data_IF_831982524072
#
_entry.id   IF_831982524072
#
_cell.length_a   1.000
_cell.length_b   1.000
_cell.length_c   1.000
_cell.angle_alpha   90.00
_cell.angle_beta   90.00
_cell.angle_gamma   90.00
#
_symmetry.space_group_name_H-M   'P 1'
#
loop_
_entity.id
_entity.type
_entity.pdbx_description
1 polymer ?
#
# COMPACT_ATOMS: atom_id res chain seq x y z
N UNK A 1 9.36 45.08 14.98
CA UNK A 1 9.77 43.85 15.82
C UNK A 1 8.66 42.75 14.86
N UNK A 2 9.51 41.89 14.11
CA UNK A 2 8.71 41.61 13.22
C UNK A 2 9.52 39.60 13.76
N UNK A 3 9.11 38.80 13.77
CA UNK A 3 9.51 37.63 14.40
C UNK A 3 8.92 36.32 13.40
N UNK A 4 10.00 36.30 12.34
CA UNK A 4 9.86 35.55 11.29
C UNK A 4 9.75 34.09 11.75
N UNK A 5 8.80 33.32 12.03
CA UNK A 5 8.39 32.14 12.90
C UNK A 5 8.96 30.92 11.58
N UNK A 6 10.62 30.88 11.68
CA UNK A 6 10.72 29.65 10.80
C UNK A 6 9.98 27.97 10.97
N UNK A 7 9.09 27.94 10.58
CA UNK A 7 8.23 26.37 10.93
C UNK A 7 9.12 25.61 10.29
N UNK A 8 9.94 25.11 11.14
CA UNK A 8 11.19 23.57 10.34
C UNK A 8 9.90 22.13 10.51
N UNK A 9 9.36 21.82 9.28
CA UNK A 9 8.83 20.79 8.88
C UNK A 9 9.07 19.92 9.60
N UNK A 10 8.91 19.00 10.50
CA UNK A 10 9.34 17.45 10.99
C UNK A 10 9.18 16.53 9.46
N UNK A 11 10.11 16.40 8.61
CA UNK A 11 10.49 15.32 8.40
C UNK A 11 10.73 13.86 8.68
N UNK A 12 9.36 13.12 8.76
CA UNK A 12 9.44 12.05 9.01
C UNK A 12 10.16 11.31 8.80
N UNK A 13 11.15 10.52 9.33
CA UNK A 13 12.17 9.76 8.70
C UNK A 13 11.77 7.89 8.68
N UNK A 14 11.91 7.59 7.21
CA UNK A 14 11.10 6.18 7.56
C UNK A 14 11.60 5.25 8.03
N UNK A 15 10.77 4.71 8.73
CA UNK A 15 11.38 3.89 9.96
C UNK A 15 12.02 2.39 9.19
N UNK A 16 13.00 2.49 10.35
CA UNK A 16 14.10 1.40 10.03
C UNK A 16 13.45 0.27 9.77
N UNK A 17 13.62 -0.62 8.03
CA UNK A 17 12.95 -1.66 8.03
C UNK A 17 14.36 -2.88 9.10
N UNK A 18 13.07 -3.81 8.92
CA UNK A 18 14.16 -5.21 9.40
C UNK A 18 15.21 -5.80 9.04
N UNK A 19 16.51 -6.17 9.78
CA UNK A 19 17.21 -6.38 8.63
C UNK A 19 17.28 -7.25 7.07
N UNK A 20 16.30 -8.51 7.74
CA UNK A 20 16.14 -9.06 6.26
C UNK A 20 15.59 -8.61 5.47
N UNK A 21 14.29 -7.24 5.20
CA UNK A 21 13.86 -7.01 4.42
C UNK A 21 14.60 -5.67 3.74
N UNK A 22 15.34 -5.15 4.68
CA UNK A 22 16.96 -4.19 4.32
C UNK A 22 17.73 -5.47 3.59
N UNK A 23 17.99 -5.89 3.68
CA UNK A 23 18.85 -7.05 2.69
C UNK A 23 18.39 -7.57 1.52
N UNK A 24 16.74 -7.57 1.37
CA UNK A 24 15.79 -7.77 0.13
C UNK A 24 16.08 -6.81 -0.62
N UNK A 25 15.94 -5.39 0.20
CA UNK A 25 16.08 -4.12 -0.41
C UNK A 25 17.42 -4.34 -1.75
N UNK A 26 18.48 -4.28 -1.23
CA UNK A 26 19.80 -3.72 -1.11
C UNK A 26 19.99 -4.87 -2.21
N UNK A 27 19.63 -6.55 -2.00
CA UNK A 27 20.06 -7.37 -3.17
C UNK A 27 18.85 -7.03 -4.63
N UNK A 28 17.58 -6.70 -4.74
CA UNK A 28 16.74 -6.36 -5.52
C UNK A 28 17.32 -4.95 -6.19
N UNK A 29 17.88 -4.26 -5.73
CA UNK A 29 19.02 -2.88 -5.93
C UNK A 29 17.51 -2.08 -6.08
N UNK A 30 16.42 -1.80 -5.40
CA UNK A 30 15.03 -1.03 -4.95
C UNK A 30 16.01 0.53 -4.77
N UNK A 31 17.02 0.45 -4.17
CA UNK A 31 17.39 1.37 -4.15
C UNK A 31 17.96 2.64 -5.28
N UNK A 32 18.40 1.81 -6.39
CA UNK A 32 18.38 2.35 -7.70
C UNK A 32 17.33 3.30 -8.07
N UNK A 33 15.85 2.87 -7.96
CA UNK A 33 14.50 2.92 -8.92
C UNK A 33 13.84 3.45 -8.10
N UNK A 34 13.84 3.64 -6.58
CA UNK A 34 12.69 3.75 -5.44
C UNK A 34 13.61 4.33 -4.11
N UNK A 35 12.74 5.11 -3.86
CA UNK A 35 12.90 5.98 -2.87
C UNK A 35 12.25 5.65 -1.58
N UNK A 36 12.01 5.08 -0.10
CA UNK A 36 11.19 4.61 0.84
C UNK A 36 10.24 6.50 0.93
N UNK A 37 9.41 6.17 0.86
CA UNK A 37 8.19 7.52 1.18
C UNK A 37 7.64 7.56 2.80
N UNK A 38 6.86 8.34 3.14
CA UNK A 38 6.07 8.37 3.90
C UNK A 38 4.69 9.21 4.13
N UNK A 39 4.39 9.34 2.71
CA UNK A 39 2.84 9.73 1.91
C UNK A 39 1.86 9.17 2.54
N UNK A 40 1.75 8.19 3.58
CA UNK A 40 0.87 7.68 3.69
C UNK A 40 1.15 6.94 5.24
N UNK A 41 0.39 6.99 6.26
CA UNK A 41 0.54 6.49 7.54
C UNK A 41 0.01 5.32 7.94
N UNK A 42 0.70 4.50 8.63
CA UNK A 42 2.08 4.89 8.95
C UNK A 42 3.16 4.30 8.54
N UNK A 43 3.98 4.67 8.65
CA UNK A 43 5.65 4.52 7.71
C UNK A 43 6.22 2.89 7.12
N UNK A 44 5.27 2.00 7.48
CA UNK A 44 5.61 0.77 7.21
C UNK A 44 4.21 -0.12 8.12
N UNK A 45 3.56 -1.16 7.36
CA UNK A 45 3.12 -2.23 7.87
C UNK A 45 3.64 -4.01 8.24
N UNK A 46 3.14 -4.30 8.80
CA UNK A 46 3.42 -5.89 9.27
C UNK A 46 2.44 -6.72 9.32
N UNK A 47 2.43 -7.65 8.92
CA UNK A 47 1.66 -8.91 8.99
C UNK A 47 1.52 -9.89 8.30
N UNK A 48 1.15 -11.10 7.98
CA UNK A 48 1.67 -12.11 7.51
C UNK A 48 0.78 -11.82 6.58
N UNK A 49 0.99 -11.46 5.49
CA UNK A 49 -0.04 -11.04 4.34
C UNK A 49 -0.63 -12.31 2.86
N UNK A 50 0.86 -12.79 2.89
CA UNK A 50 0.76 -14.30 2.26
C UNK A 50 0.58 -15.52 2.34
N UNK A 51 0.46 -15.50 3.94
CA UNK A 51 -0.05 -16.31 4.71
C UNK A 51 0.93 -17.54 4.83
N UNK A 52 2.11 -17.28 4.32
CA UNK A 52 3.41 -18.38 4.72
C UNK A 52 3.69 -18.65 6.05
N UNK A 53 3.02 -18.01 7.22
CA UNK A 53 3.25 -17.69 8.52
C UNK A 53 4.32 -17.05 8.99
N UNK A 54 5.01 -16.34 8.18
CA UNK A 54 6.19 -15.56 8.51
C UNK A 54 5.71 -14.02 8.81
N UNK A 55 6.49 -13.10 9.58
CA UNK A 55 5.74 -11.96 9.20
C UNK A 55 6.18 -10.81 7.84
N UNK A 56 5.15 -10.68 7.08
CA UNK A 56 5.87 -9.28 5.97
C UNK A 56 5.56 -8.30 6.27
N UNK A 57 6.28 -7.71 5.33
CA UNK A 57 6.42 -5.65 5.24
C UNK A 57 6.19 -5.42 4.44
N UNK A 58 4.71 -4.07 4.89
CA UNK A 58 4.50 -3.44 3.69
C UNK A 58 5.21 -1.93 3.35
N UNK A 59 5.36 -1.38 2.54
CA UNK A 59 5.89 0.28 2.66
C UNK A 59 5.73 1.00 1.38
N UNK A 60 5.38 2.25 1.70
CA UNK A 60 5.32 3.05 0.63
C UNK A 60 6.80 3.48 0.37
N UNK A 61 6.71 3.72 -1.10
CA UNK A 61 8.04 3.86 -1.94
C UNK A 61 7.16 5.01 -3.01
N UNK A 62 8.55 5.74 -3.17
CA UNK A 62 8.08 7.19 -4.42
C UNK A 62 9.33 6.47 -5.77
N UNK A 63 9.12 6.78 -6.78
CA UNK A 63 9.68 6.22 -7.60
C UNK A 63 10.94 8.00 -8.22
N UNK A 64 12.16 7.58 -8.22
CA UNK A 64 13.32 8.39 -8.13
C UNK A 64 13.30 9.10 -9.87
N UNK A 65 12.86 8.97 -10.61
CA UNK A 65 13.06 9.38 -11.89
C UNK A 65 11.14 10.27 -12.55
N UNK A 66 10.26 10.37 -12.10
CA UNK A 66 9.05 10.11 -11.86
C UNK A 66 8.27 10.58 -11.01
N UNK A 67 7.02 11.26 -10.81
CA UNK A 67 6.42 11.41 -9.27
C UNK A 67 5.57 10.60 -9.12
N UNK A 68 5.73 9.08 -9.50
CA UNK A 68 4.97 7.54 -9.53
C UNK A 68 5.13 7.88 -7.92
N UNK A 69 3.91 7.06 -6.72
CA UNK A 69 4.72 6.65 -6.15
C UNK A 69 3.13 5.15 -5.57
N UNK A 70 3.59 4.54 -4.95
CA UNK A 70 3.20 3.39 -4.12
C UNK A 70 4.15 2.25 -3.62
N UNK A 71 3.93 0.98 -3.71
CA UNK A 71 4.19 0.15 -2.43
C UNK A 71 5.15 -0.84 -2.70
N UNK A 72 5.98 -1.29 -1.94
CA UNK A 72 6.92 -2.53 -2.15
C UNK A 72 6.33 -3.34 -0.55
N UNK A 73 6.06 -4.55 -0.94
CA UNK A 73 6.17 -5.43 -0.29
C UNK A 73 6.64 -7.15 0.36
N UNK A 74 7.73 -6.50 1.18
CA UNK A 74 8.90 -7.76 1.96
C UNK A 74 7.87 -8.93 2.12
N UNK A 75 7.84 -10.51 1.55
CA UNK A 75 7.69 -11.72 1.65
C UNK A 75 8.85 -12.08 2.78
N UNK A 76 9.21 -12.57 4.04
CA UNK A 76 10.12 -12.82 4.68
C UNK A 76 10.13 -13.99 4.40
N UNK A 77 11.89 -14.57 3.57
CA UNK A 77 12.56 -15.66 3.11
C UNK A 77 11.66 -16.22 1.80
N UNK A 78 11.72 -14.79 1.04
CA UNK A 78 11.56 -14.59 -0.24
C UNK A 78 12.39 -13.34 -0.51
N UNK A 79 13.10 -13.99 -1.96
CA UNK A 79 14.28 -12.58 -2.38
C UNK A 79 13.69 -11.77 -3.17
N UNK A 80 12.58 -12.05 -3.96
CA UNK A 80 12.00 -11.23 -5.02
C UNK A 80 11.03 -10.29 -4.07
N UNK A 81 10.44 -8.74 -4.08
CA UNK A 81 9.59 -8.23 -3.25
C UNK A 81 8.44 -7.96 -4.22
N UNK A 82 7.22 -7.69 -4.23
CA UNK A 82 5.70 -7.41 -4.52
C UNK A 82 6.16 -6.13 -4.99
N UNK A 83 5.61 -5.59 -6.04
CA UNK A 83 5.89 -3.79 -6.37
C UNK A 83 4.44 -3.59 -6.81
N UNK A 84 4.03 -2.61 -6.25
CA UNK A 84 2.19 -2.34 -6.76
C UNK A 84 2.54 -0.84 -7.35
N UNK A 85 1.58 -0.81 -8.28
CA UNK A 85 1.19 0.49 -8.56
C UNK A 85 2.45 1.71 -8.61
N UNK A 86 3.18 1.32 -9.78
CA UNK A 86 4.59 2.12 -10.10
C UNK A 86 4.73 2.14 -11.68
N UNK A 87 4.44 3.28 -11.91
CA UNK A 87 4.34 3.39 -13.67
C UNK A 87 2.88 3.11 -14.38
N UNK A 88 1.54 3.70 -14.01
CA UNK A 88 0.41 3.78 -14.94
C UNK A 88 0.47 3.10 -16.07
N UNK A 89 0.53 1.74 -16.19
CA UNK A 89 0.33 0.70 -17.12
C UNK A 89 -1.04 -0.01 -16.55
N UNK A 90 -2.09 -0.09 -17.45
CA UNK A 90 -3.20 -0.52 -16.85
C UNK A 90 -2.89 -1.98 -16.98
N UNK A 91 -2.82 -2.45 -15.38
CA UNK A 91 -3.14 -4.12 -14.48
C UNK A 91 -4.50 -3.93 -14.66
N UNK A 92 -5.06 -5.44 -15.20
CA UNK A 92 -6.27 -5.34 -14.98
C UNK A 92 -7.15 -5.09 -13.14
N UNK A 93 -6.02 -5.63 -12.14
CA UNK A 93 -5.95 -5.17 -11.03
C UNK A 93 -4.95 -4.67 -9.69
N UNK A 94 -4.48 -3.97 -9.24
CA UNK A 94 -5.05 -2.91 -8.52
C UNK A 94 -4.99 -1.23 -8.86
N UNK A 95 -5.20 -0.32 -8.35
CA UNK A 95 -6.07 1.01 -8.85
C UNK A 95 -5.59 1.60 -9.73
N UNK A 96 -6.26 2.36 -10.64
CA UNK A 96 -5.87 2.90 -11.95
C UNK A 96 -4.84 3.73 -11.82
N UNK A 97 -4.41 4.31 -10.77
CA UNK A 97 -3.87 5.79 -10.06
C UNK A 97 -3.49 5.39 -8.71
N UNK A 98 -2.14 5.52 -8.72
CA UNK A 98 -1.26 5.76 -7.19
C UNK A 98 -2.46 5.82 -6.01
N UNK A 99 -1.66 5.65 -4.95
CA UNK A 99 -1.91 5.45 -3.95
C UNK A 99 -2.25 7.00 -3.28
N UNK A 100 -2.15 7.86 -3.62
CA UNK A 100 -2.04 9.46 -3.32
C UNK A 100 -3.21 9.88 -2.72
N UNK A 101 -4.13 9.19 -3.12
CA UNK A 101 -5.51 9.43 -2.48
C UNK A 101 -5.56 9.37 -1.00
N UNK A 102 -4.94 7.98 -0.79
CA UNK A 102 -5.06 7.55 0.89
C UNK A 102 -3.71 8.67 1.62
N UNK A 103 -4.63 9.13 3.00
CA UNK A 103 -3.59 9.67 3.98
C UNK A 103 -3.14 8.50 4.85
N UNK A 104 -3.42 7.54 4.86
CA UNK A 104 -3.90 6.76 6.01
C UNK A 104 -3.72 5.11 5.46
N UNK A 105 -3.37 3.95 6.06
CA UNK A 105 -3.39 2.92 5.83
C UNK A 105 -3.38 2.01 7.51
N UNK A 106 -3.87 0.81 7.08
CA UNK A 106 -3.69 -0.56 8.21
C UNK A 106 -4.49 -1.51 7.91
N UNK A 107 -4.02 -2.12 9.10
CA UNK A 107 -4.46 -3.80 8.71
C UNK A 107 -5.71 -4.20 9.26
N UNK A 108 -6.35 -4.73 8.03
CA UNK A 108 -7.21 -5.59 8.07
C UNK A 108 -7.48 -6.72 8.13
N UNK A 109 -8.34 -7.37 9.96
CA UNK A 109 -7.98 -8.65 10.27
C UNK A 109 -9.19 -9.51 10.19
N UNK A 110 -10.30 -8.89 9.75
CA UNK A 110 -11.56 -9.62 9.33
C UNK A 110 -11.66 -10.67 8.17
N UNK A 111 -12.49 -11.63 8.73
CA UNK A 111 -12.33 -12.98 7.78
C UNK A 111 -12.87 -12.95 6.65
N UNK A 112 -13.42 -11.66 6.03
CA UNK A 112 -14.14 -11.04 5.45
C UNK A 112 -14.73 -9.77 4.82
N UNK A 113 -14.46 -9.26 3.75
CA UNK A 113 -15.57 -7.70 3.40
C UNK A 113 -16.20 -7.59 2.35
N UNK A 114 -16.68 -6.79 1.90
CA UNK A 114 -17.37 -6.54 0.83
C UNK A 114 -16.76 -5.65 -0.05
N UNK A 115 -16.83 -6.15 -1.61
CA UNK A 115 -16.61 -5.21 -2.70
C UNK A 115 -17.97 -4.56 -3.36
N UNK A 116 -17.64 -3.05 -3.90
CA UNK A 116 -19.07 -2.56 -4.70
C UNK A 116 -18.57 -2.81 -6.07
N UNK A 117 -19.52 -3.23 -6.42
CA UNK A 117 -19.69 -2.69 -8.03
C UNK A 117 -20.47 -1.85 -8.60
N UNK A 118 -20.21 -0.84 -9.46
CA UNK A 118 -20.35 0.58 -10.17
C UNK A 118 -21.25 -0.67 -12.03
N UNK A 119 -22.31 0.25 -12.21
CA UNK A 119 -22.98 -0.03 -13.50
C UNK A 119 -22.05 0.97 -14.21
N UNK A 120 -22.49 1.36 -15.47
CA UNK A 120 -21.94 2.58 -16.56
C UNK A 120 -21.98 3.50 -15.95
N UNK A 121 -22.80 3.89 -15.55
CA UNK A 121 -23.09 5.44 -15.14
C UNK A 121 -21.85 6.05 -13.49
N UNK A 122 -21.87 4.79 -12.94
CA UNK A 122 -21.05 4.73 -11.74
C UNK A 122 -22.35 4.67 -10.51
N UNK A 123 -23.33 4.13 -10.72
CA UNK A 123 -23.94 4.13 -9.99
C UNK A 123 -24.08 2.58 -9.25
N UNK A 124 -24.06 2.35 -7.41
CA UNK A 124 -24.05 1.30 -6.96
C UNK A 124 -25.16 0.66 -7.59
N UNK A 125 -24.46 -0.56 -8.04
CA UNK A 125 -25.19 -1.80 -8.52
C UNK A 125 -25.58 -3.85 -8.01
N UNK A 126 -24.05 -3.57 -7.36
CA UNK A 126 -24.32 -4.69 -6.10
C UNK A 126 -23.53 -4.95 -4.90
N UNK A 127 -23.25 -5.84 -3.88
CA UNK A 127 -22.41 -5.95 -2.67
C UNK A 127 -22.26 -7.32 -2.83
N UNK A 128 -20.55 -7.62 -2.59
CA UNK A 128 -20.44 -9.29 -3.40
C UNK A 128 -19.58 -9.49 -1.93
N UNK A 129 -19.69 -10.34 -0.55
CA UNK A 129 -19.00 -10.68 -0.03
C UNK A 129 -17.54 -11.07 -0.11
N UNK A 130 -16.72 -10.36 -0.02
CA UNK A 130 -15.12 -11.20 -0.40
C UNK A 130 -14.68 -12.12 1.04
N UNK A 131 -14.23 -13.16 0.97
CA UNK A 131 -13.43 -14.03 1.95
C UNK A 131 -12.36 -13.40 1.92
N UNK A 132 -11.46 -12.99 3.45
CA UNK A 132 -10.36 -13.11 3.04
C UNK A 132 -9.47 -13.89 3.97
N UNK A 133 -8.58 -14.71 3.78
CA UNK A 133 -7.51 -15.79 4.12
C UNK A 133 -6.48 -15.08 5.31
N UNK A 134 -6.33 -14.26 4.73
CA UNK A 134 -4.73 -13.41 5.41
C UNK A 134 -5.50 -11.64 5.82
N UNK A 135 -4.71 -11.78 6.42
CA UNK A 135 -5.27 -10.09 7.26
C UNK A 135 -4.46 -9.02 5.56
N UNK A 136 -5.60 -8.31 5.38
CA UNK A 136 -5.42 -7.17 4.32
C UNK A 136 -4.91 -5.46 4.61
N UNK A 137 -4.49 -5.03 3.89
CA UNK A 137 -3.66 -3.76 4.07
C UNK A 137 -5.55 -2.81 3.69
N UNK A 138 -5.73 -1.62 4.64
CA UNK A 138 -7.03 -0.95 4.32
C UNK A 138 -6.58 0.28 3.90
N UNK A 139 -6.68 1.27 3.31
CA UNK A 139 -6.67 2.26 2.91
C UNK A 139 -7.38 3.40 2.95
N UNK A 140 -7.08 4.70 3.94
CA UNK A 140 -8.17 5.27 3.56
C UNK A 140 -7.99 6.89 3.61
N UNK A 141 -8.70 7.19 2.66
CA UNK A 141 -8.49 9.11 2.45
C UNK A 141 -9.75 9.62 3.71
N UNK A 142 -9.23 11.01 3.87
CA UNK A 142 -9.43 12.00 4.52
C UNK A 142 -11.01 12.84 4.24
N UNK A 143 -11.44 12.12 3.13
CA UNK A 143 -12.56 12.73 2.75
C UNK A 143 -13.60 11.52 2.14
N UNK A 144 -13.53 10.43 2.49
CA UNK A 144 -14.46 9.42 2.94
C UNK A 144 -14.54 8.25 1.87
N UNK A 145 -13.10 7.94 0.75
CA UNK A 145 -12.94 6.55 0.14
C UNK A 145 -12.57 5.93 1.00
N UNK A 146 -12.29 4.52 1.11
CA UNK A 146 -11.74 3.29 1.25
C UNK A 146 -11.57 2.12 0.19
N UNK A 147 -10.51 1.85 0.09
CA UNK A 147 -10.06 0.82 -0.48
C UNK A 147 -9.44 -0.25 -0.12
N UNK A 148 -8.83 -1.19 -0.54
CA UNK A 148 -8.01 -2.57 0.03
C UNK A 148 -7.60 -3.38 -0.10
N UNK A 149 -6.10 -3.40 -0.22
CA UNK A 149 -5.29 -4.35 -0.87
C UNK A 149 -5.29 -5.90 -0.18
N UNK A 150 -5.50 -6.47 -0.59
CA UNK A 150 -5.44 -8.53 0.13
C UNK A 150 -4.66 -9.23 -1.03
N UNK A 151 -4.25 -10.64 -0.40
CA UNK A 151 -3.48 -11.83 -1.12
C UNK A 151 -4.73 -12.71 -1.62
N UNK A 152 -4.71 -12.70 -2.58
CA UNK A 152 -5.59 -13.89 -3.54
C UNK A 152 -5.23 -15.34 -2.86
N UNK A 153 -3.95 -15.85 -2.47
CA UNK A 153 -3.60 -16.87 -2.63
C UNK A 153 -2.44 -16.51 -3.56
N UNK A 154 -2.29 -16.17 -4.54
CA UNK A 154 -1.12 -16.11 -5.80
C UNK A 154 -0.78 -14.98 -6.23
N UNK A 155 -1.54 -13.74 -6.09
CA UNK A 155 -1.09 -12.16 -6.27
C UNK A 155 -2.14 -11.54 -5.39
N UNK A 156 -1.52 -10.25 -5.34
CA UNK A 156 -2.35 -8.94 -4.71
C UNK A 156 -3.22 -8.25 -5.76
N UNK A 157 -4.61 -8.31 -5.39
CA UNK A 157 -5.74 -7.70 -5.68
C UNK A 157 -6.32 -6.39 -5.12
N UNK A 158 -6.72 -5.63 -5.63
CA UNK A 158 -7.49 -4.38 -4.87
C UNK A 158 -9.04 -4.28 -5.10
N UNK A 159 -9.72 -4.37 -3.71
CA UNK A 159 -11.44 -3.89 -3.32
C UNK A 159 -11.44 -2.07 -3.23
N UNK A 160 -12.16 -2.10 -3.97
CA UNK A 160 -13.52 -0.51 -3.94
C UNK A 160 -14.17 -1.05 -3.10
N UNK A 161 -13.81 -0.31 -2.23
CA UNK A 161 -15.12 0.38 -0.89
C UNK A 161 -15.80 1.53 -0.96
N UNK A 162 -17.20 1.53 -1.50
CA UNK A 162 -17.86 2.57 -1.54
C UNK A 162 -17.93 3.55 0.36
N UNK A 163 -17.94 4.21 0.64
CA UNK A 163 -18.58 4.80 1.87
C UNK A 163 -20.04 4.52 2.50
#
# INVERSE_FOLDING_TARGET
MLCLALSAALSATPAQLPAWAQTVWQQAHLDRTYVRSTYIRPSFLQADFNGDGKPDIAIPVAHRASPSRGLVIFHQGQSKPSILDMEGKASTEPPEASFDWAGQWKLYTKRSTFEVTTDKNGELNDTKVVPLKYPAIEFISDESGRGMLYWTGRAYRWLYQSC
#
